data_IF_975081180472
#
_entry.id   IF_975081180472
#
_cell.length_a   1.000
_cell.length_b   1.000
_cell.length_c   1.000
_cell.angle_alpha   90.00
_cell.angle_beta   90.00
_cell.angle_gamma   90.00
#
_symmetry.space_group_name_H-M   'P 1'
#
loop_
_entity.id
_entity.type
_entity.pdbx_description
1 polymer ?
#
# COMPACT_ATOMS: atom_id res chain seq x y z
N UNK A 1 -16.32 38.69 -1.49
CA UNK A 1 -16.29 38.74 -0.09
C UNK A 1 -16.64 37.22 0.25
N UNK A 2 -15.25 36.35 0.20
CA UNK A 2 -15.05 35.44 0.98
C UNK A 2 -15.08 34.78 2.55
N UNK A 3 -15.52 33.90 2.49
CA UNK A 3 -16.17 33.53 4.21
C UNK A 3 -14.64 32.49 4.45
N UNK A 4 -14.63 33.02 5.36
CA UNK A 4 -12.97 32.27 5.78
C UNK A 4 -13.58 31.32 6.93
N UNK A 5 -14.06 29.96 6.88
CA UNK A 5 -14.08 29.16 7.63
C UNK A 5 -13.07 28.91 8.79
N UNK A 6 -13.07 29.11 10.03
CA UNK A 6 -12.28 29.24 10.89
C UNK A 6 -12.29 27.42 11.55
N UNK A 7 -11.59 26.72 11.34
CA UNK A 7 -11.78 25.37 11.67
C UNK A 7 -11.31 25.33 13.58
N UNK A 8 -12.27 25.33 14.37
CA UNK A 8 -11.79 24.85 15.82
C UNK A 8 -11.78 23.72 16.21
N UNK A 9 -9.98 23.41 16.60
CA UNK A 9 -9.92 22.04 16.96
C UNK A 9 -10.34 21.55 18.35
N UNK A 10 -10.85 20.81 18.25
CA UNK A 10 -11.76 20.14 19.46
C UNK A 10 -10.95 19.44 20.19
N UNK A 11 -10.38 20.07 21.14
CA UNK A 11 -9.84 19.19 22.36
C UNK A 11 -10.25 18.01 23.02
N UNK A 12 -10.07 16.89 22.19
CA UNK A 12 -10.62 15.88 23.06
C UNK A 12 -10.92 15.62 24.79
N UNK A 13 -12.10 15.35 25.15
CA UNK A 13 -12.56 15.03 26.52
C UNK A 13 -11.63 14.36 27.38
N UNK A 14 -10.70 14.30 28.50
CA UNK A 14 -9.68 13.50 29.10
C UNK A 14 -11.08 12.39 29.64
N UNK A 15 -10.96 11.21 29.42
CA UNK A 15 -11.79 10.30 30.11
C UNK A 15 -11.15 10.48 31.41
N UNK A 16 -12.12 10.43 32.30
CA UNK A 16 -11.37 10.33 33.72
C UNK A 16 -11.57 8.76 33.79
N UNK A 17 -11.06 8.12 34.05
CA UNK A 17 -10.63 6.96 34.41
C UNK A 17 -10.59 6.75 36.06
N UNK A 18 -11.51 6.22 36.55
CA UNK A 18 -11.69 6.27 38.32
C UNK A 18 -11.08 4.58 38.61
N UNK A 19 -9.89 5.24 39.53
CA UNK A 19 -9.33 3.82 39.92
C UNK A 19 -10.03 3.00 40.95
N UNK A 20 -10.15 1.79 40.74
CA UNK A 20 -10.80 0.69 41.78
C UNK A 20 -9.74 1.02 43.31
N UNK A 21 -11.01 1.14 43.91
CA UNK A 21 -11.18 0.98 45.22
C UNK A 21 -11.31 -0.34 46.14
N UNK A 22 -9.95 -0.88 46.10
CA UNK A 22 -10.53 -2.18 47.15
C UNK A 22 -9.01 -2.18 47.57
N UNK A 23 -8.67 -2.04 49.06
CA UNK A 23 -7.75 -2.18 49.88
C UNK A 23 -7.85 -3.20 50.80
N UNK A 24 -7.68 -4.33 50.60
CA UNK A 24 -7.74 -5.23 51.35
C UNK A 24 -8.16 -7.05 51.08
N UNK A 25 -7.12 -8.07 50.46
CA UNK A 25 -7.06 -9.36 50.44
C UNK A 25 -5.18 -9.23 50.89
N UNK A 26 -5.09 -9.71 52.24
CA UNK A 26 -3.75 -10.29 52.78
C UNK A 26 -3.76 -11.54 51.48
N UNK A 27 -2.88 -11.66 50.99
CA UNK A 27 -2.15 -13.51 50.95
C UNK A 27 -1.12 -12.96 51.60
N UNK A 28 -0.70 -14.48 52.01
CA UNK A 28 -0.22 -15.53 52.62
C UNK A 28 1.06 -15.92 51.81
N UNK A 29 2.48 -15.03 52.54
CA UNK A 29 3.92 -15.89 51.66
C UNK A 29 3.67 -17.29 52.11
N UNK A 30 3.84 -17.82 50.90
CA UNK A 30 4.17 -19.23 50.22
C UNK A 30 5.76 -19.51 50.33
N UNK A 31 5.77 -20.05 50.69
CA UNK A 31 6.99 -20.95 50.67
C UNK A 31 8.14 -20.68 49.53
N UNK A 32 9.71 -20.53 49.77
CA UNK A 32 10.36 -20.28 49.25
C UNK A 32 10.84 -21.36 48.55
N UNK A 33 10.49 -21.38 46.80
CA UNK A 33 10.74 -22.22 45.68
C UNK A 33 12.01 -22.39 45.91
N UNK A 34 12.52 -23.79 45.69
CA UNK A 34 13.93 -24.48 45.41
C UNK A 34 14.56 -23.89 44.53
N UNK A 35 16.00 -23.54 43.91
CA UNK A 35 16.41 -22.96 42.71
C UNK A 35 16.12 -23.80 41.61
N UNK A 36 15.81 -23.67 40.36
CA UNK A 36 15.66 -24.13 39.43
C UNK A 36 17.28 -24.29 38.70
N UNK A 37 17.54 -25.80 38.28
CA UNK A 37 19.04 -25.70 38.03
C UNK A 37 18.93 -25.13 36.56
N UNK A 38 20.06 -23.97 36.86
CA UNK A 38 20.56 -23.81 35.64
C UNK A 38 20.77 -24.62 34.47
N UNK A 39 20.23 -25.45 33.87
CA UNK A 39 20.56 -26.42 32.63
C UNK A 39 21.00 -25.21 31.36
N UNK A 40 21.98 -25.52 31.30
CA UNK A 40 23.32 -24.87 30.08
C UNK A 40 22.77 -25.37 28.80
N UNK A 41 21.71 -25.00 28.01
CA UNK A 41 21.61 -25.10 26.35
C UNK A 41 22.86 -25.34 26.26
N UNK A 42 23.27 -25.86 25.16
CA UNK A 42 24.47 -26.10 24.50
C UNK A 42 24.99 -24.79 23.37
N UNK A 43 25.08 -24.33 23.42
CA UNK A 43 26.12 -23.25 22.50
C UNK A 43 26.41 -23.81 20.96
N UNK A 44 25.03 -24.45 20.30
CA UNK A 44 24.87 -25.11 18.73
C UNK A 44 25.24 -23.99 18.20
N UNK A 45 26.67 -24.23 17.30
CA UNK A 45 27.09 -22.94 16.77
C UNK A 45 25.95 -22.85 15.90
N UNK A 46 25.86 -21.48 15.81
CA UNK A 46 25.12 -21.15 14.63
C UNK A 46 26.14 -21.30 13.44
N UNK A 47 25.97 -22.08 12.31
CA UNK A 47 26.68 -22.15 11.16
C UNK A 47 26.63 -20.49 10.53
N UNK A 48 27.75 -20.42 10.41
CA UNK A 48 28.26 -18.80 9.78
C UNK A 48 27.61 -18.93 8.66
N UNK A 49 26.30 -18.71 7.89
CA UNK A 49 26.25 -18.73 6.72
C UNK A 49 27.27 -17.70 5.73
N UNK A 50 28.38 -18.80 5.28
CA UNK A 50 29.48 -18.44 4.54
C UNK A 50 29.11 -17.19 3.39
N UNK A 51 29.27 -16.14 3.68
CA UNK A 51 28.93 -15.02 2.46
C UNK A 51 29.57 -15.20 1.49
N UNK A 52 28.89 -16.19 0.72
CA UNK A 52 28.39 -16.43 -1.04
C UNK A 52 29.12 -15.35 -1.47
N UNK A 53 30.98 -15.45 -1.85
CA UNK A 53 31.03 -14.08 -2.81
C UNK A 53 30.03 -14.36 -3.83
N UNK A 54 29.46 -13.00 -4.16
CA UNK A 54 28.83 -12.62 -4.98
C UNK A 54 29.16 -11.79 -6.18
N UNK A 55 29.59 -12.45 -7.47
CA UNK A 55 29.98 -12.31 -8.10
C UNK A 55 29.53 -11.31 -9.23
N UNK A 56 29.95 -10.63 -9.87
CA UNK A 56 29.09 -9.70 -10.55
C UNK A 56 27.54 -9.88 -11.16
N UNK A 57 26.71 -9.11 -10.16
CA UNK A 57 25.48 -9.32 -10.20
C UNK A 57 24.51 -9.39 -11.83
N UNK A 58 24.82 -11.15 -12.12
CA UNK A 58 23.88 -10.57 -13.01
C UNK A 58 22.04 -10.54 -12.83
N UNK A 59 21.74 -10.14 -14.13
CA UNK A 59 20.71 -9.14 -13.78
C UNK A 59 19.26 -10.08 -13.54
N UNK A 60 18.16 -10.24 -12.76
CA UNK A 60 17.65 -11.25 -12.43
C UNK A 60 16.73 -12.09 -13.58
N UNK A 61 16.42 -12.93 -14.27
CA UNK A 61 15.64 -13.45 -15.25
C UNK A 61 13.99 -12.42 -14.76
N UNK A 62 13.26 -11.62 -15.83
CA UNK A 62 14.34 -12.10 -17.05
C UNK A 62 15.12 -10.96 -17.56
N UNK A 63 15.55 -9.88 -17.08
CA UNK A 63 16.83 -9.18 -17.42
C UNK A 63 17.78 -9.99 -17.39
N UNK A 64 18.08 -11.07 -16.59
CA UNK A 64 19.59 -11.43 -18.05
C UNK A 64 19.14 -11.62 -19.61
N UNK A 65 18.27 -11.53 -19.85
CA UNK A 65 18.52 -11.60 -21.40
C UNK A 65 18.63 -10.30 -22.28
N UNK A 66 18.05 -9.46 -21.73
CA UNK A 66 18.01 -7.49 -21.80
C UNK A 66 18.76 -6.98 -20.78
N UNK A 67 19.84 -7.10 -20.43
CA UNK A 67 20.62 -6.28 -19.67
C UNK A 67 20.70 -4.67 -19.58
N UNK A 68 20.59 -4.12 -20.54
CA UNK A 68 20.53 -3.02 -20.89
C UNK A 68 18.89 -2.40 -20.40
N UNK A 69 17.63 -3.07 -20.39
CA UNK A 69 16.28 -2.68 -19.74
C UNK A 69 16.29 -3.06 -18.47
N UNK A 70 17.49 -3.65 -17.77
CA UNK A 70 17.62 -3.18 -15.96
C UNK A 70 17.88 -1.74 -15.30
N UNK A 71 18.39 -1.26 -16.04
CA UNK A 71 18.90 -0.08 -15.50
C UNK A 71 17.55 0.76 -16.20
N UNK A 72 16.98 0.67 -17.16
CA UNK A 72 15.91 1.86 -17.34
C UNK A 72 14.64 1.17 -16.73
N UNK A 73 14.45 -0.25 -15.84
CA UNK A 73 13.17 -0.79 -15.06
C UNK A 73 13.83 -0.27 -13.62
N UNK A 74 15.23 -0.50 -13.56
CA UNK A 74 15.70 -0.43 -11.80
C UNK A 74 16.95 0.81 -12.11
N UNK A 75 16.55 2.07 -12.62
CA UNK A 75 16.78 3.08 -12.35
C UNK A 75 17.84 3.05 -11.06
N UNK A 76 18.90 3.46 -10.53
CA UNK A 76 19.93 3.59 -9.38
C UNK A 76 18.95 4.86 -9.01
N UNK A 77 18.93 4.85 -7.43
CA UNK A 77 17.88 5.94 -6.93
C UNK A 77 18.84 6.79 -6.79
N UNK A 78 18.69 7.91 -7.11
CA UNK A 78 19.89 9.26 -6.76
C UNK A 78 19.79 9.67 -5.63
N UNK A 79 20.63 10.07 -5.02
CA UNK A 79 20.71 10.38 -3.28
C UNK A 79 20.22 12.39 -3.37
N UNK A 80 20.30 12.03 -3.98
CA UNK A 80 19.52 14.33 -4.77
C UNK A 80 19.00 14.13 -5.86
N UNK A 81 18.22 15.11 -6.09
CA UNK A 81 17.28 15.37 -7.21
C UNK A 81 16.19 16.07 -7.22
N UNK A 82 15.54 16.99 -8.10
CA UNK A 82 14.47 17.94 -8.24
C UNK A 82 13.50 17.13 -8.13
N UNK A 83 13.11 15.69 -9.12
CA UNK A 83 12.20 15.15 -9.60
C UNK A 83 12.20 13.68 -8.83
N UNK A 84 10.59 13.58 -7.93
CA UNK A 84 10.59 11.87 -7.21
C UNK A 84 9.72 11.24 -8.28
N UNK A 85 9.95 10.06 -8.74
CA UNK A 85 9.29 9.38 -9.57
C UNK A 85 8.19 8.80 -9.31
N UNK A 86 7.29 9.40 -8.33
CA UNK A 86 5.70 9.57 -7.82
C UNK A 86 5.59 10.69 -8.56
N UNK A 87 6.11 11.70 -8.83
CA UNK A 87 5.45 12.44 -9.81
C UNK A 87 4.86 12.26 -11.29
N UNK A 88 5.61 11.81 -11.70
CA UNK A 88 5.54 10.65 -13.48
C UNK A 88 4.12 10.31 -13.34
N UNK A 89 3.84 9.38 -12.26
CA UNK A 89 2.89 7.95 -12.40
C UNK A 89 1.91 8.90 -11.82
N UNK A 90 1.64 9.82 -11.14
CA UNK A 90 0.88 10.46 -10.17
C UNK A 90 0.14 11.46 -11.63
N UNK A 91 0.74 12.21 -12.42
CA UNK A 91 1.32 12.86 -13.70
C UNK A 91 -0.31 12.13 -14.58
N UNK A 92 0.41 10.77 -14.81
CA UNK A 92 0.05 9.98 -15.63
C UNK A 92 -1.63 9.32 -15.60
N UNK A 93 -1.86 9.54 -13.75
CA UNK A 93 -2.87 9.21 -13.39
C UNK A 93 -3.83 10.08 -13.28
N UNK A 94 -3.19 10.83 -13.12
CA UNK A 94 -4.23 12.68 -13.53
C UNK A 94 -4.71 12.82 -14.73
N UNK A 95 -3.61 12.43 -15.83
CA UNK A 95 -3.98 12.40 -17.64
C UNK A 95 -4.99 11.41 -17.99
N UNK A 96 -5.44 9.87 -17.21
CA UNK A 96 -6.11 9.31 -17.44
C UNK A 96 -7.66 9.62 -17.33
N UNK A 97 -7.68 10.41 -16.67
CA UNK A 97 -8.74 10.83 -16.79
C UNK A 97 -9.41 12.11 -17.46
N UNK A 98 -8.03 13.06 -18.16
CA UNK A 98 -8.07 13.99 -18.60
C UNK A 98 -8.31 13.68 -20.33
N UNK A 99 -7.31 12.70 -20.53
CA UNK A 99 -7.05 12.77 -21.69
C UNK A 99 -7.83 11.68 -22.71
N UNK A 100 -8.28 10.84 -22.38
CA UNK A 100 -9.78 10.09 -22.86
C UNK A 100 -11.25 10.92 -23.00
N UNK A 101 -11.19 11.67 -21.90
CA UNK A 101 -12.47 12.62 -21.99
C UNK A 101 -12.05 13.84 -22.99
N UNK A 102 -11.16 13.95 -23.53
CA UNK A 102 -10.73 15.19 -24.53
C UNK A 102 -10.80 14.53 -25.89
N UNK A 103 -10.82 12.71 -26.02
CA UNK A 103 -10.70 12.06 -27.18
C UNK A 103 -12.22 12.57 -27.31
N UNK A 104 -13.38 12.04 -26.28
CA UNK A 104 -14.56 11.76 -26.13
C UNK A 104 -15.06 13.03 -26.98
N UNK A 105 -14.50 14.20 -25.90
CA UNK A 105 -15.31 15.58 -26.60
C UNK A 105 -14.74 15.88 -28.12
N UNK A 106 -13.59 15.53 -28.71
CA UNK A 106 -12.68 15.62 -30.00
C UNK A 106 -13.55 15.00 -31.27
N UNK A 107 -13.98 13.78 -31.34
CA UNK A 107 -14.27 13.04 -31.81
C UNK A 107 -15.90 12.95 -31.79
N UNK A 108 -16.63 13.90 -30.70
CA UNK A 108 -18.17 13.58 -30.56
C UNK A 108 -18.51 12.16 -30.36
N UNK A 109 -17.88 11.74 -29.37
CA UNK A 109 -18.02 10.07 -29.35
C UNK A 109 -18.77 9.93 -27.65
N UNK A 110 -19.97 10.81 -27.43
CA UNK A 110 -20.76 10.89 -26.39
C UNK A 110 -21.75 9.82 -26.34
N UNK A 111 -22.24 9.31 -27.51
CA UNK A 111 -23.03 8.11 -27.49
C UNK A 111 -22.34 6.93 -27.42
N UNK A 112 -20.91 6.62 -27.58
CA UNK A 112 -20.40 5.65 -28.01
C UNK A 112 -20.40 4.98 -26.29
N UNK A 113 -20.71 4.10 -25.62
CA UNK A 113 -20.74 3.70 -24.49
C UNK A 113 -19.63 2.92 -24.02
N UNK A 114 -19.06 2.43 -25.18
CA UNK A 114 -17.66 1.92 -24.94
C UNK A 114 -16.63 2.46 -24.75
N UNK A 115 -16.63 3.92 -24.93
CA UNK A 115 -15.30 5.11 -25.10
C UNK A 115 -16.03 6.12 -23.59
N UNK A 116 -16.98 5.97 -23.08
CA UNK A 116 -17.90 7.13 -21.98
C UNK A 116 -17.48 5.93 -21.35
N UNK A 117 -17.49 4.27 -21.17
CA UNK A 117 -16.89 3.46 -19.65
C UNK A 117 -15.41 3.47 -19.83
N UNK A 118 -15.13 3.51 -20.58
CA UNK A 118 -13.77 3.77 -20.68
C UNK A 118 -13.19 5.03 -20.15
N UNK A 119 -13.81 5.97 -20.02
CA UNK A 119 -12.90 7.27 -19.00
C UNK A 119 -13.60 7.27 -17.78
N UNK A 120 -15.12 6.45 -17.90
CA UNK A 120 -15.46 6.35 -16.66
C UNK A 120 -14.45 5.31 -15.24
N UNK A 121 -14.47 3.96 -15.99
CA UNK A 121 -13.13 3.79 -15.05
C UNK A 121 -12.12 4.02 -14.94
N UNK A 122 -11.38 4.71 -16.12
CA UNK A 122 -9.73 4.36 -16.01
C UNK A 122 -9.82 6.13 -15.16
N UNK A 123 -10.68 7.23 -15.28
CA UNK A 123 -10.72 8.57 -14.87
C UNK A 123 -11.22 7.78 -13.27
N UNK A 124 -12.15 7.01 -12.73
CA UNK A 124 -12.45 6.92 -11.59
C UNK A 124 -10.99 6.01 -10.92
N UNK A 125 -10.25 5.22 -11.18
CA UNK A 125 -9.37 4.37 -10.99
C UNK A 125 -8.41 5.46 -10.76
N UNK A 126 -8.02 6.76 -11.80
CA UNK A 126 -6.87 7.84 -11.61
C UNK A 126 -6.89 8.78 -10.33
N UNK A 127 -8.96 9.06 -10.13
CA UNK A 127 -8.86 9.91 -8.78
C UNK A 127 -8.12 8.76 -7.59
N UNK A 128 -8.98 7.73 -7.64
CA UNK A 128 -8.52 7.01 -6.53
C UNK A 128 -6.67 6.01 -6.22
N UNK A 129 -6.42 6.44 -7.15
CA UNK A 129 -5.03 6.37 -7.21
C UNK A 129 -3.82 7.64 -6.18
N UNK A 130 -4.41 8.75 -6.99
CA UNK A 130 -4.12 10.01 -5.98
C UNK A 130 -4.96 9.97 -4.50
N UNK A 131 -5.70 9.76 -4.23
CA UNK A 131 -6.29 9.63 -2.99
C UNK A 131 -5.53 8.81 -2.18
N UNK A 132 -5.08 7.56 -2.55
CA UNK A 132 -4.24 6.32 -1.92
C UNK A 132 -3.08 7.20 -2.12
N UNK A 133 -2.22 7.66 -2.82
CA UNK A 133 -0.98 8.22 -3.03
C UNK A 133 -0.72 9.43 -1.63
N UNK A 134 -2.11 9.53 -1.46
CA UNK A 134 -2.64 10.82 -0.28
C UNK A 134 -2.51 10.27 1.04
N UNK A 135 -3.29 8.63 1.10
CA UNK A 135 -3.22 8.56 2.56
C UNK A 135 -2.60 7.39 2.64
N UNK A 136 -1.60 6.80 1.82
CA UNK A 136 -0.77 5.93 2.14
C UNK A 136 0.43 5.88 1.06
N UNK A 137 1.19 6.66 1.00
CA UNK A 137 2.28 7.17 -0.14
C UNK A 137 3.29 5.60 -0.25
N UNK A 138 3.66 5.41 -0.94
CA UNK A 138 4.68 4.23 -1.60
C UNK A 138 5.76 4.86 -1.11
N UNK A 139 6.43 3.89 -0.73
CA UNK A 139 8.34 4.22 -0.56
C UNK A 139 8.68 4.33 -1.28
N UNK A 140 8.49 3.06 -2.49
CA UNK A 140 9.03 3.15 -3.68
C UNK A 140 8.98 3.86 -4.80
N UNK A 141 8.38 4.81 -4.64
CA UNK A 141 8.11 6.27 -5.72
C UNK A 141 8.63 6.99 -5.06
N UNK A 142 9.47 7.07 -4.01
CA UNK A 142 9.60 8.57 -2.85
C UNK A 142 11.52 8.96 -3.73
N UNK A 143 11.77 7.84 -4.31
CA UNK A 143 13.54 8.20 -4.98
C UNK A 143 13.63 8.92 -6.00
N UNK A 144 14.56 10.00 -5.43
CA UNK A 144 14.70 11.07 -7.13
C UNK A 144 15.12 10.19 -8.08
N UNK A 145 14.85 10.97 -9.22
CA UNK A 145 15.38 10.26 -10.75
C UNK A 145 15.46 11.27 -11.73
N UNK A 146 16.83 11.08 -12.28
CA UNK A 146 16.71 11.97 -13.37
C UNK A 146 16.06 12.17 -14.58
N UNK A 147 16.17 13.88 -14.97
CA UNK A 147 14.94 13.71 -16.32
C UNK A 147 14.58 12.78 -16.92
N UNK A 148 15.76 12.33 -17.67
CA UNK A 148 15.60 11.12 -19.14
C UNK A 148 14.97 10.21 -18.29
N UNK A 149 15.04 9.92 -17.17
CA UNK A 149 14.06 8.29 -16.03
C UNK A 149 12.64 8.83 -16.33
N UNK A 150 12.56 10.26 -15.58
CA UNK A 150 11.02 10.52 -15.93
C UNK A 150 10.06 10.27 -16.80
N UNK A 151 11.15 11.14 -18.20
CA UNK A 151 10.42 11.21 -19.43
C UNK A 151 10.01 10.12 -19.89
N UNK A 152 11.03 8.52 -19.77
CA UNK A 152 10.83 7.09 -20.33
C UNK A 152 9.69 6.58 -19.81
N UNK A 153 9.58 6.88 -17.89
CA UNK A 153 8.37 6.25 -17.56
C UNK A 153 7.29 6.76 -17.77
N UNK A 154 7.14 8.23 -18.22
CA UNK A 154 5.94 9.21 -18.24
C UNK A 154 5.85 8.52 -20.10
N UNK A 155 6.92 8.17 -20.96
CA UNK A 155 6.37 7.93 -22.66
C UNK A 155 5.96 6.47 -22.27
N UNK A 156 6.15 5.57 -21.61
CA UNK A 156 6.09 4.17 -21.21
C UNK A 156 4.41 4.07 -20.98
N UNK A 157 4.07 4.95 -19.73
CA UNK A 157 2.43 5.18 -19.25
C UNK A 157 1.66 5.84 -20.30
N UNK A 158 2.13 6.85 -21.28
CA UNK A 158 1.47 7.18 -21.82
C UNK A 158 0.65 6.87 -22.90
N UNK A 159 2.03 5.32 -23.15
CA UNK A 159 1.27 4.95 -24.32
C UNK A 159 0.20 3.93 -24.82
N UNK A 160 -0.41 3.53 -23.46
CA UNK A 160 -1.66 3.43 -23.54
C UNK A 160 -2.68 4.07 -23.72
N UNK A 161 -2.58 5.56 -23.62
CA UNK A 161 -3.30 6.51 -24.00
C UNK A 161 -3.91 6.14 -25.86
N UNK A 162 -3.28 5.29 -26.29
CA UNK A 162 -3.40 5.24 -27.88
C UNK A 162 -4.64 4.42 -28.06
N UNK A 163 -5.11 3.70 -26.42
CA UNK A 163 -6.62 2.67 -26.74
C UNK A 163 -7.48 3.63 -26.64
N UNK A 164 -7.93 4.73 -25.62
CA UNK A 164 -9.09 5.75 -26.34
C UNK A 164 -9.47 6.10 -27.84
N UNK A 165 -7.66 6.70 -27.68
CA UNK A 165 -8.11 7.38 -29.35
C UNK A 165 -8.67 6.10 -30.07
N UNK A 166 -8.28 4.77 -30.08
CA UNK A 166 -8.51 3.85 -31.01
C UNK A 166 -9.87 4.09 -31.43
N UNK A 167 -10.51 3.92 -29.95
CA UNK A 167 -11.83 3.40 -29.53
C UNK A 167 -12.73 4.95 -30.23
N UNK A 168 -12.48 6.05 -29.94
CA UNK A 168 -12.76 7.16 -30.65
C UNK A 168 -12.91 7.40 -31.90
N UNK A 169 -12.05 7.13 -32.90
CA UNK A 169 -11.45 7.39 -33.93
C UNK A 169 -12.12 6.40 -34.78
N UNK A 170 -12.32 4.64 -34.28
CA UNK A 170 -13.14 3.96 -35.03
C UNK A 170 -14.54 3.36 -34.62
N UNK A 171 -14.66 4.59 -34.24
CA UNK A 171 -16.60 4.51 -33.13
C UNK A 171 -16.52 2.80 -32.70
N UNK A 172 -15.54 1.95 -32.37
CA UNK A 172 -15.54 0.77 -31.53
C UNK A 172 -16.77 0.89 -30.47
N UNK A 173 -17.91 -0.37 -30.84
CA UNK A 173 -19.19 -0.45 -30.01
C UNK A 173 -18.90 -1.73 -29.33
N UNK A 174 -18.83 -1.99 -28.13
CA UNK A 174 -18.83 -3.72 -27.61
C UNK A 174 -20.23 -3.66 -27.13
N UNK A 175 -20.40 -5.43 -27.28
CA UNK A 175 -22.09 -5.33 -27.16
C UNK A 175 -21.87 -5.69 -25.21
N UNK A 176 -22.87 -5.52 -25.02
CA UNK A 176 -23.23 -4.98 -23.45
C UNK A 176 -22.74 -6.21 -22.22
N UNK A 177 -22.56 -7.76 -22.93
CA UNK A 177 -22.33 -8.80 -22.10
C UNK A 177 -20.25 -8.40 -21.96
N UNK A 178 -20.21 -7.75 -22.55
CA UNK A 178 -18.58 -7.92 -22.80
C UNK A 178 -18.39 -6.69 -21.77
N UNK A 179 -18.95 -5.88 -21.80
CA UNK A 179 -18.81 -4.55 -20.75
C UNK A 179 -19.15 -4.67 -19.57
N UNK A 180 -19.73 -5.30 -19.50
CA UNK A 180 -20.15 -6.02 -17.94
C UNK A 180 -19.45 -6.65 -17.52
N UNK A 181 -18.84 -7.93 -18.18
CA UNK A 181 -18.00 -8.69 -17.91
C UNK A 181 -16.55 -7.87 -17.28
N UNK A 182 -16.07 -6.58 -18.37
CA UNK A 182 -15.17 -6.05 -18.52
C UNK A 182 -15.17 -5.25 -16.88
N UNK A 183 -16.20 -4.53 -16.27
CA UNK A 183 -16.43 -3.97 -15.45
C UNK A 183 -16.39 -4.73 -14.02
N UNK A 184 -17.25 -6.20 -14.15
CA UNK A 184 -17.13 -7.33 -12.94
C UNK A 184 -15.09 -7.19 -12.57
N UNK A 185 -14.63 -7.35 -13.90
CA UNK A 185 -13.17 -8.05 -13.80
C UNK A 185 -12.30 -6.96 -13.19
N UNK A 186 -12.72 -5.53 -13.83
CA UNK A 186 -12.01 -4.51 -13.10
C UNK A 186 -12.31 -3.72 -12.02
N UNK A 187 -13.45 -4.36 -11.39
CA UNK A 187 -13.86 -3.65 -10.09
C UNK A 187 -13.31 -4.68 -9.07
N UNK A 188 -13.18 -5.95 -9.44
CA UNK A 188 -12.82 -6.80 -8.65
C UNK A 188 -11.23 -6.79 -8.71
N UNK A 189 -10.35 -5.92 -9.68
CA UNK A 189 -9.01 -6.17 -9.60
C UNK A 189 -8.92 -4.72 -8.98
N UNK A 190 -9.80 -3.82 -8.62
CA UNK A 190 -9.74 -2.54 -8.07
C UNK A 190 -9.45 -3.31 -6.73
N UNK A 191 -10.33 -3.32 -5.97
CA UNK A 191 -10.83 -4.11 -4.43
C UNK A 191 -9.55 -4.59 -4.32
N UNK A 192 -9.81 -5.72 -4.95
CA UNK A 192 -8.19 -6.64 -4.34
C UNK A 192 -6.84 -5.66 -4.13
N UNK A 193 -6.39 -5.11 -5.44
CA UNK A 193 -5.19 -3.89 -5.53
C UNK A 193 -5.09 -3.05 -4.25
N UNK A 194 -7.02 -2.86 -4.02
CA UNK A 194 -6.59 -1.48 -2.93
C UNK A 194 -6.63 -1.96 -1.12
N UNK A 195 -7.14 -3.24 -0.99
CA UNK A 195 -7.19 -4.18 0.11
C UNK A 195 -5.68 -4.55 0.67
N UNK A 196 -4.93 -4.87 -0.73
CA UNK A 196 -3.81 -5.61 -0.38
C UNK A 196 -2.70 -4.25 -0.29
N UNK A 197 -2.94 -3.66 -1.22
CA UNK A 197 -1.91 -2.05 -0.61
C UNK A 197 -1.95 -1.46 1.02
N UNK A 198 -3.21 -1.41 1.64
CA UNK A 198 -3.68 -1.38 2.83
C UNK A 198 -3.35 -2.07 3.92
N UNK A 199 -3.53 -3.07 3.49
CA UNK A 199 -3.18 -4.10 4.44
C UNK A 199 -1.67 -3.85 4.43
N UNK A 200 -0.82 -3.45 3.10
CA UNK A 200 0.98 -4.02 3.35
C UNK A 200 1.28 -2.04 4.09
N UNK A 201 0.27 -1.13 3.68
CA UNK A 201 0.50 -0.29 4.48
C UNK A 201 0.58 -0.03 5.83
N UNK A 202 -0.53 -0.83 6.89
CA UNK A 202 -1.31 -0.93 8.42
C UNK A 202 0.23 -2.07 8.75
N UNK A 203 0.44 -3.22 7.83
CA UNK A 203 1.61 -4.00 8.72
C UNK A 203 3.22 -3.16 8.99
N UNK A 204 3.77 -2.03 8.00
CA UNK A 204 4.58 -1.57 7.98
C UNK A 204 4.72 -0.29 9.05
N UNK A 205 3.43 -0.20 9.28
CA UNK A 205 3.10 0.95 10.15
C UNK A 205 3.37 0.09 11.65
N UNK A 206 2.21 -0.89 12.11
CA UNK A 206 2.71 -2.00 13.11
C UNK A 206 3.80 -2.45 13.39
N UNK A 207 4.15 -3.29 12.04
CA UNK A 207 5.89 -4.02 12.66
C UNK A 207 7.14 -3.77 11.45
N UNK A 208 7.39 -2.59 11.42
CA UNK A 208 8.57 -2.76 10.46
C UNK A 208 9.20 -3.74 10.57
N UNK A 209 9.76 -3.75 9.44
CA UNK A 209 10.96 -5.04 8.85
C UNK A 209 10.29 -6.79 9.05
N UNK A 210 9.38 -6.40 9.49
CA UNK A 210 8.45 -8.24 9.61
C UNK A 210 8.05 -8.83 7.86
N UNK A 211 8.16 -9.69 7.30
CA UNK A 211 7.82 -10.36 6.26
C UNK A 211 6.05 -10.19 6.32
N UNK A 212 5.45 -9.83 5.15
CA UNK A 212 3.89 -10.01 5.07
C UNK A 212 3.51 -11.48 5.09
N UNK A 213 3.11 -12.03 5.72
CA UNK A 213 2.57 -13.56 5.90
C UNK A 213 1.23 -13.68 6.01
N UNK A 214 0.73 -13.07 5.92
CA UNK A 214 -1.03 -13.31 6.15
C UNK A 214 -1.90 -12.61 5.32
N UNK A 215 -2.97 -13.37 5.46
CA UNK A 215 -4.48 -13.07 4.82
C UNK A 215 -3.91 -12.79 3.26
N UNK A 216 -4.08 -11.68 2.67
CA UNK A 216 -3.97 -12.00 1.04
C UNK A 216 -2.83 -12.37 0.57
N UNK A 217 -1.90 -11.70 1.63
CA UNK A 217 -0.04 -12.54 1.22
C UNK A 217 -0.23 -13.91 1.80
N UNK A 218 -0.76 -14.48 2.53
CA UNK A 218 -0.53 -16.04 2.35
C UNK A 218 -1.32 -16.86 1.16
N UNK A 219 -1.61 -16.52 0.31
CA UNK A 219 -1.98 -17.33 -0.73
C UNK A 219 -0.85 -17.33 -2.29
N UNK A 220 0.15 -18.35 -2.25
CA UNK A 220 0.56 -18.06 -3.61
C UNK A 220 -0.02 -18.26 -4.60
N UNK A 221 -1.44 -18.36 -4.84
CA UNK A 221 -1.84 -18.31 -6.38
C UNK A 221 -1.98 -16.58 -6.57
N UNK A 222 -2.56 -15.64 -5.83
CA UNK A 222 -2.58 -14.90 -5.53
C UNK A 222 -1.57 -13.49 -5.78
N UNK A 223 -0.48 -14.16 -5.30
CA UNK A 223 0.75 -12.98 -5.44
C UNK A 223 1.62 -12.84 -6.72
N UNK A 224 0.98 -13.13 -8.12
CA UNK A 224 1.50 -12.59 -9.13
C UNK A 224 1.62 -11.05 -9.30
N UNK A 225 0.59 -10.60 -8.26
CA UNK A 225 0.15 -9.17 -8.64
C UNK A 225 1.41 -8.20 -7.55
N UNK A 226 1.52 -9.07 -6.60
CA UNK A 226 2.17 -8.20 -5.45
C UNK A 226 3.27 -8.00 -5.58
N UNK A 227 4.06 -6.77 -6.12
CA UNK A 227 4.90 -6.24 -6.46
C UNK A 227 6.19 -6.98 -5.97
N UNK A 228 7.05 -7.61 -6.93
CA UNK A 228 8.46 -7.77 -6.76
C UNK A 228 8.79 -8.11 -5.65
N UNK A 229 8.78 -8.36 -4.65
CA UNK A 229 9.64 -9.14 -3.02
C UNK A 229 9.60 -10.54 -3.71
N UNK A 230 10.89 -10.41 -4.56
CA UNK A 230 11.57 -11.98 -4.68
C UNK A 230 12.41 -12.42 -3.60
N UNK A 231 12.09 -13.22 -2.87
CA UNK A 231 13.19 -13.77 -1.77
C UNK A 231 14.11 -13.79 -1.52
N UNK A 232 14.89 -12.59 -1.73
CA UNK A 232 16.14 -12.21 -1.33
C UNK A 232 16.34 -11.28 0.00
N UNK A 233 16.37 -12.60 0.88
CA UNK A 233 16.57 -12.14 2.09
C UNK A 233 17.44 -10.29 2.61
N UNK A 234 16.15 -9.27 2.91
CA UNK A 234 16.61 -8.00 3.21
C UNK A 234 17.48 -8.48 4.12
N UNK A 235 18.67 -8.06 4.22
CA UNK A 235 19.66 -7.76 5.57
C UNK A 235 18.77 -6.56 6.53
N UNK A 236 18.36 -7.19 7.14
CA UNK A 236 17.52 -6.49 8.25
C UNK A 236 18.62 -5.46 8.63
N UNK A 237 19.03 -3.96 8.37
CA UNK A 237 19.52 -3.15 8.51
C UNK A 237 19.66 -1.67 7.77
N UNK A 238 18.84 -0.99 7.45
CA UNK A 238 18.85 0.13 7.36
C UNK A 238 18.14 0.43 9.03
N UNK A 239 18.90 1.11 9.52
CA UNK A 239 18.93 1.49 11.22
C UNK A 239 18.23 2.54 10.87
N UNK A 240 16.75 2.84 11.38
CA UNK A 240 16.12 3.89 11.63
C UNK A 240 16.30 5.08 12.83
N UNK A 241 17.53 5.22 12.87
CA UNK A 241 18.39 5.75 14.48
C UNK A 241 18.91 7.12 13.80
N UNK A 242 19.07 7.32 12.32
CA UNK A 242 19.81 8.69 12.23
C UNK A 242 19.02 9.85 11.29
N UNK A 243 17.49 9.98 11.75
CA UNK A 243 16.76 10.85 11.77
C UNK A 243 16.46 11.81 13.06
N UNK A 244 16.46 12.38 13.66
CA UNK A 244 15.89 12.58 15.50
C UNK A 244 16.89 11.75 16.33
N UNK A 245 17.83 12.18 16.82
CA UNK A 245 18.54 11.43 18.00
C UNK A 245 18.52 13.17 18.36
N UNK A 246 17.29 13.83 18.95
CA UNK A 246 18.04 14.70 19.69
C UNK A 246 16.15 15.22 20.37
N UNK A 247 16.40 14.90 21.71
CA UNK A 247 14.93 15.44 22.46
C UNK A 247 13.54 14.52 22.39
N UNK A 248 13.83 13.20 22.47
CA UNK A 248 13.20 12.32 22.42
C UNK A 248 13.43 11.40 23.45
N UNK A 249 13.82 11.13 24.32
CA UNK A 249 14.74 9.48 24.73
C UNK A 249 14.51 9.79 26.68
N UNK A 250 13.57 10.50 27.10
CA UNK A 250 13.18 10.29 28.55
C UNK A 250 11.78 9.78 29.01
N UNK A 251 10.91 9.61 28.14
CA UNK A 251 9.67 9.56 28.11
C UNK A 251 8.69 8.38 27.94
N UNK A 252 9.52 7.14 27.72
CA UNK A 252 8.77 5.35 27.40
C UNK A 252 9.61 4.38 28.04
N UNK A 253 9.34 4.14 29.42
CA UNK A 253 9.89 3.18 30.26
C UNK A 253 8.87 2.88 31.37
N UNK A 254 7.56 2.42 30.76
CA UNK A 254 6.78 2.38 31.26
C UNK A 254 5.13 2.03 30.53
N UNK A 255 5.28 1.47 29.88
CA UNK A 255 3.93 0.85 29.16
C UNK A 255 3.94 -0.41 29.29
N UNK A 256 3.11 -1.11 30.15
CA UNK A 256 2.63 -2.97 30.12
C UNK A 256 2.50 -3.07 28.67
N UNK A 257 2.98 -4.42 28.82
CA UNK A 257 2.47 -5.48 27.56
C UNK A 257 0.84 -6.19 27.63
N UNK A 258 0.18 -5.26 27.06
CA UNK A 258 -1.26 -5.43 27.29
C UNK A 258 -1.45 -6.75 26.45
N UNK A 259 -1.79 -7.68 27.32
CA UNK A 259 -2.16 -9.19 26.41
C UNK A 259 -3.62 -9.15 26.40
N UNK A 260 -3.75 -9.77 25.14
CA UNK A 260 -5.02 -9.38 24.14
C UNK A 260 -6.15 -10.92 24.58
N UNK A 261 -6.64 -10.90 25.14
CA UNK A 261 -7.62 -11.43 25.73
C UNK A 261 -9.14 -11.07 25.94
N UNK A 262 -9.29 -9.74 26.14
CA UNK A 262 -10.50 -9.11 26.88
C UNK A 262 -11.20 -7.82 25.90
N UNK A 263 -10.94 -7.88 24.45
CA UNK A 263 -11.79 -6.59 23.62
C UNK A 263 -12.70 -7.66 22.90
N UNK A 264 -14.08 -7.72 24.18
CA UNK A 264 -15.65 -7.59 23.59
C UNK A 264 -15.28 -6.16 22.63
N UNK A 265 -15.27 -7.01 21.65
CA UNK A 265 -16.07 -6.15 20.41
C UNK A 265 -17.25 -6.69 19.78
N UNK A 266 -18.49 -5.65 20.41
CA UNK A 266 -20.08 -5.59 20.23
C UNK A 266 -20.13 -6.02 18.43
N UNK A 267 -20.12 -7.31 17.92
CA UNK A 267 -20.94 -7.07 16.29
C UNK A 267 -21.36 -6.53 15.77
N UNK A 268 -20.24 -6.07 14.59
CA UNK A 268 -21.21 -4.65 13.69
C UNK A 268 -21.99 -5.97 12.90
N UNK A 269 -23.08 -6.08 13.01
CA UNK A 269 -24.27 -6.58 12.20
C UNK A 269 -24.20 -6.24 10.48
N UNK A 270 -24.27 -6.50 9.76
CA UNK A 270 -24.18 -7.17 8.42
C UNK A 270 -25.47 -6.58 8.50
N UNK A 271 -25.93 -5.32 7.84
CA UNK A 271 -27.44 -5.43 7.43
C UNK A 271 -27.33 -5.95 5.74
N UNK A 272 -28.10 -6.86 6.11
CA UNK A 272 -28.22 -7.48 4.33
C UNK A 272 -29.55 -7.92 4.76
N UNK A 273 -30.75 -7.19 3.39
CA UNK A 273 -31.92 -7.28 3.24
C UNK A 273 -32.57 -6.15 3.70
N UNK A 274 -33.36 -5.79 3.01
CA UNK A 274 -34.94 -6.10 2.51
C UNK A 274 -35.47 -5.13 1.32
N UNK A 275 -36.31 -5.92 0.33
CA UNK A 275 -37.09 -5.34 -0.45
C UNK A 275 -38.42 -5.37 0.47
N UNK A 276 -39.10 -4.08 -0.06
CA UNK A 276 -40.44 -3.98 -0.06
C UNK A 276 -40.89 -2.81 -0.46
N UNK A 277 -41.90 -2.96 -1.26
CA UNK A 277 -42.49 -1.80 -2.68
C UNK A 277 -43.18 -0.72 -1.87
N UNK A 278 -43.02 0.23 -2.56
CA UNK A 278 -44.35 0.95 -2.81
C UNK A 278 -44.69 1.90 -4.02
N UNK A 279 -45.60 1.57 -5.12
CA UNK A 279 -46.50 2.49 -5.91
C UNK A 279 -45.83 4.24 -5.72
N UNK A 280 -45.75 4.48 -6.79
CA UNK A 280 -45.94 5.40 -7.85
C UNK A 280 -45.29 5.52 -9.35
#
# INVERSE_FOLDING_TARGET
MPRRYSFKSQRHASINIKPPSNPGAIIEPSSPLSPVPQASLPQAAIPRCASASQGPTEAPFPFSYFPYLYPIIHAVPLETGFIRVRHAVNLSKFLSLVVPLYFVYRFNAWENMTACLYVAMHGTYGVWWLVKNSIFPDRRWDAFCPLWYFCVVNVMLWSYFAIPYYICVNNVQLPPWRLMLTVMVWASGLLLTFISDFQKSLLIEVAPGQLINTKFFTYPGWTLGANGASDHCYPARVRARDYHEGEITKAVSGVPRMEIKELGVPAIYLVTGQYAGSTL
#
